data_IF_507026121604
#
_entry.id   IF_507026121604
#
_cell.length_a   1.000
_cell.length_b   1.000
_cell.length_c   1.000
_cell.angle_alpha   90.00
_cell.angle_beta   90.00
_cell.angle_gamma   90.00
#
_symmetry.space_group_name_H-M   'P 1'
#
loop_
_entity.id
_entity.type
_entity.pdbx_description
1 polymer ?
#
# COMPACT_ATOMS: atom_id res chain seq x y z
N UNK A 1 12.56 0.18 -5.79
CA UNK A 1 11.10 -0.72 -4.27
C UNK A 1 12.11 -2.16 -4.18
N UNK A 2 11.88 -2.39 -3.24
CA UNK A 2 12.23 -3.39 -2.44
C UNK A 2 10.85 -4.37 -1.88
N UNK A 3 10.79 -5.55 -2.20
CA UNK A 3 9.48 -6.01 -1.32
C UNK A 3 9.98 -7.36 -0.85
N UNK A 4 9.67 -7.43 0.30
CA UNK A 4 10.10 -9.03 1.28
C UNK A 4 8.81 -9.14 1.78
N UNK A 5 9.05 -10.51 2.62
CA UNK A 5 7.91 -11.24 3.24
C UNK A 5 8.63 -12.31 3.66
N UNK A 6 8.40 -12.66 4.80
CA UNK A 6 8.49 -13.79 5.71
C UNK A 6 8.32 -15.12 4.51
N UNK A 7 9.35 -15.67 4.47
CA UNK A 7 9.38 -17.11 3.63
C UNK A 7 8.29 -18.07 3.91
N UNK A 8 7.66 -18.58 3.32
CA UNK A 8 6.39 -20.13 3.14
C UNK A 8 6.94 -20.88 2.20
N UNK A 9 8.08 -22.19 2.86
CA UNK A 9 7.73 -22.68 1.59
C UNK A 9 7.39 -23.89 0.99
N UNK A 10 5.82 -24.44 1.81
CA UNK A 10 4.96 -24.88 1.38
C UNK A 10 3.90 -23.92 0.50
N UNK A 11 4.10 -22.43 0.06
CA UNK A 11 3.49 -22.10 -1.05
C UNK A 11 4.10 -22.52 -2.47
N UNK A 12 3.53 -22.74 -3.45
CA UNK A 12 4.01 -22.17 -4.90
C UNK A 12 4.34 -21.30 -5.52
N UNK A 13 4.18 -20.20 -4.56
CA UNK A 13 4.44 -18.89 -5.07
C UNK A 13 4.96 -17.98 -3.99
N UNK A 14 6.37 -17.63 -3.73
CA UNK A 14 7.07 -17.05 -3.15
C UNK A 14 6.02 -15.72 -2.23
N UNK A 15 6.36 -15.50 -1.13
CA UNK A 15 5.06 -14.37 -0.60
C UNK A 15 5.46 -13.06 -1.15
N UNK A 16 6.79 -12.54 -1.64
CA UNK A 16 7.75 -11.80 -1.89
C UNK A 16 7.53 -11.10 -3.54
N UNK A 17 7.44 -12.16 -3.99
CA UNK A 17 7.03 -12.17 -5.64
C UNK A 17 5.50 -12.09 -5.56
N UNK A 18 4.27 -12.65 -5.20
CA UNK A 18 3.31 -12.36 -4.66
C UNK A 18 3.05 -10.66 -4.82
N UNK A 19 3.92 -10.14 -3.77
CA UNK A 19 3.69 -9.08 -2.95
C UNK A 19 4.04 -8.30 -4.19
N UNK A 20 4.77 -8.52 -5.11
CA UNK A 20 5.42 -7.83 -6.38
C UNK A 20 4.26 -7.78 -7.46
N UNK A 21 3.87 -8.81 -7.81
CA UNK A 21 2.84 -8.79 -8.97
C UNK A 21 1.50 -7.93 -8.45
N UNK A 22 1.46 -7.50 -7.04
CA UNK A 22 0.16 -6.80 -6.35
C UNK A 22 0.65 -5.27 -6.67
N UNK A 23 1.40 -5.23 -6.49
CA UNK A 23 2.14 -3.73 -7.07
C UNK A 23 1.84 -3.60 -8.33
N UNK A 24 2.40 -4.51 -8.86
CA UNK A 24 3.34 -3.92 -10.18
C UNK A 24 1.64 -3.76 -10.86
N UNK A 25 0.57 -4.64 -10.54
CA UNK A 25 -1.17 -4.87 -11.37
C UNK A 25 -1.52 -3.33 -10.93
N UNK A 26 -1.50 -3.01 -9.88
CA UNK A 26 -1.97 -1.56 -9.07
C UNK A 26 -1.28 -0.36 -9.78
N UNK A 27 0.34 -0.52 -9.86
CA UNK A 27 0.99 0.91 -10.75
C UNK A 27 0.25 0.95 -12.38
N UNK A 28 0.27 -0.78 -12.91
CA UNK A 28 0.46 -0.54 -14.24
C UNK A 28 -0.82 -0.84 -14.52
N UNK A 29 -1.90 -0.73 -13.94
CA UNK A 29 -3.51 -0.18 -14.01
C UNK A 29 -4.28 -1.68 -15.01
N UNK A 30 -3.89 -2.76 -14.60
CA UNK A 30 -3.53 -3.44 -15.88
C UNK A 30 -5.26 -4.53 -15.68
N UNK A 31 -5.38 -4.37 -14.73
CA UNK A 31 -7.02 -4.75 -13.98
C UNK A 31 -8.35 -4.08 -14.10
N UNK A 32 -8.51 -2.98 -15.17
CA UNK A 32 -9.72 -2.05 -15.15
C UNK A 32 -10.07 -2.53 -16.07
N UNK A 33 -11.61 -3.74 -15.29
CA UNK A 33 -12.61 -3.45 -15.91
C UNK A 33 -13.30 -2.56 -16.12
N UNK A 34 -13.76 -2.37 -17.40
CA UNK A 34 -14.65 -1.98 -17.99
C UNK A 34 -15.72 -1.10 -16.95
N UNK A 35 -16.48 -2.72 -16.27
CA UNK A 35 -16.74 -2.75 -14.83
C UNK A 35 -17.07 -1.82 -13.74
N UNK A 36 -15.79 -1.63 -13.39
CA UNK A 36 -14.93 -0.82 -12.57
C UNK A 36 -14.88 -0.02 -12.84
N UNK A 37 -15.02 0.69 -13.76
CA UNK A 37 -14.62 2.03 -14.48
C UNK A 37 -15.97 2.83 -14.20
N UNK A 38 -16.80 2.35 -13.51
CA UNK A 38 -18.48 2.65 -12.95
C UNK A 38 -17.93 3.08 -11.19
N UNK A 39 -16.98 2.59 -10.79
CA UNK A 39 -16.49 2.89 -9.54
C UNK A 39 -15.46 3.47 -9.60
N UNK A 40 -15.03 4.42 -10.89
CA UNK A 40 -13.77 5.44 -10.70
C UNK A 40 -13.76 6.56 -9.70
N UNK A 41 -14.99 6.55 -8.82
CA UNK A 41 -14.64 7.10 -7.59
C UNK A 41 -14.97 6.30 -6.59
N UNK A 42 -14.24 5.77 -5.53
CA UNK A 42 -14.93 6.06 -4.65
C UNK A 42 -14.44 4.93 -3.16
N UNK A 43 -13.84 3.91 -3.24
CA UNK A 43 -13.38 3.19 -2.47
C UNK A 43 -11.58 3.18 -2.38
N UNK A 44 -10.98 3.62 -1.25
CA UNK A 44 -9.97 4.16 -0.74
C UNK A 44 -9.19 2.91 -0.71
N UNK A 45 -7.90 2.57 -1.63
CA UNK A 45 -7.27 1.50 -1.15
C UNK A 45 -6.81 1.72 0.25
N UNK A 46 -6.57 0.77 0.80
CA UNK A 46 -6.43 0.89 2.84
C UNK A 46 -5.09 0.39 2.10
N UNK A 47 -4.06 1.39 2.61
CA UNK A 47 -2.38 0.81 2.65
C UNK A 47 -1.73 0.61 4.10
N UNK A 48 -1.39 -0.28 4.21
CA UNK A 48 -0.78 -0.40 5.74
C UNK A 48 0.57 -0.33 5.95
N UNK A 49 1.62 0.44 6.16
CA UNK A 49 2.78 0.95 6.66
C UNK A 49 3.41 0.61 7.76
N UNK A 50 4.08 -0.58 7.98
CA UNK A 50 4.62 -0.88 9.02
C UNK A 50 6.02 -0.02 9.06
N UNK A 51 6.31 0.77 10.73
CA UNK A 51 7.22 2.09 10.58
C UNK A 51 7.69 1.66 11.66
N UNK A 52 9.36 1.60 11.97
CA UNK A 52 9.84 1.44 13.31
C UNK A 52 9.06 2.57 14.15
N UNK A 53 8.96 2.00 15.30
CA UNK A 53 8.68 3.08 16.22
C UNK A 53 9.31 4.32 16.77
N UNK A 54 11.06 4.02 16.82
CA UNK A 54 11.00 5.62 16.32
C UNK A 54 11.12 6.25 15.35
N UNK A 55 10.67 6.14 14.27
CA UNK A 55 10.35 7.14 13.10
C UNK A 55 8.79 7.11 13.04
N UNK A 56 8.00 6.18 13.72
CA UNK A 56 6.35 7.02 14.06
C UNK A 56 6.33 8.30 14.86
N UNK A 57 6.80 8.49 15.40
CA UNK A 57 6.92 10.33 15.98
C UNK A 57 6.99 11.33 14.99
N UNK A 58 7.86 10.75 13.79
CA UNK A 58 8.12 11.61 12.77
C UNK A 58 7.09 12.12 12.18
N UNK A 59 6.80 10.67 11.59
CA UNK A 59 5.28 10.69 11.09
C UNK A 59 3.89 11.24 11.50
N UNK A 60 3.66 10.89 12.47
CA UNK A 60 2.55 11.70 13.24
C UNK A 60 3.00 13.26 13.50
N UNK A 61 3.82 13.35 13.24
CA UNK A 61 4.36 14.99 13.93
C UNK A 61 3.92 15.37 15.11
N UNK A 62 4.24 16.89 15.43
CA UNK A 62 3.67 17.20 17.21
C UNK A 62 2.44 17.95 16.66
N UNK A 63 2.12 17.00 17.76
CA UNK A 63 0.10 17.06 17.93
C UNK A 63 -0.40 16.73 17.01
N UNK A 64 0.15 16.12 15.77
CA UNK A 64 -0.63 15.37 14.79
C UNK A 64 -0.28 15.90 13.49
N UNK A 65 0.37 17.20 13.25
CA UNK A 65 0.55 18.24 12.56
C UNK A 65 0.95 17.77 10.76
N UNK A 66 1.88 16.78 11.24
CA UNK A 66 2.45 16.08 9.77
C UNK A 66 1.36 14.86 9.34
N UNK A 67 1.08 14.46 10.06
CA UNK A 67 0.07 12.94 9.46
C UNK A 67 -1.33 13.52 8.89
N UNK A 68 -1.94 14.80 9.28
CA UNK A 68 -2.73 15.97 9.40
C UNK A 68 -2.70 16.86 8.07
N UNK A 69 -1.46 16.98 7.85
CA UNK A 69 -0.87 17.20 6.28
C UNK A 69 -1.15 16.69 5.02
N UNK A 70 -0.59 15.17 5.30
CA UNK A 70 -1.22 13.66 4.60
C UNK A 70 -2.52 13.81 4.21
N UNK A 71 -3.38 13.93 5.32
CA UNK A 71 -5.11 13.58 5.17
C UNK A 71 -5.36 14.67 4.47
N UNK A 72 -5.13 16.06 4.68
CA UNK A 72 -5.35 16.87 3.54
C UNK A 72 -5.31 17.57 2.30
N UNK A 73 -3.70 16.82 2.18
CA UNK A 73 -3.18 16.90 0.63
C UNK A 73 -3.92 15.64 -0.20
N UNK A 74 -4.39 14.66 0.10
CA UNK A 74 -5.32 14.04 -0.43
C UNK A 74 -6.28 14.10 -1.29
#
# INVERSE_FOLDING_TARGET
VMVSAKEEPDRPIPPAVEGLLRVHKQVVNVDRDPADSASGAGRPGVTRLLVADTQAGSLIGKQGSTIKTFQDST
#
